data_IF_504457110374
#
_entry.id   IF_504457110374
#
_cell.length_a   1.000
_cell.length_b   1.000
_cell.length_c   1.000
_cell.angle_alpha   90.00
_cell.angle_beta   90.00
_cell.angle_gamma   90.00
#
_symmetry.space_group_name_H-M   'P 1'
#
loop_
_entity.id
_entity.type
_entity.pdbx_description
1 polymer ?
#
# COMPACT_ATOMS: atom_id res chain seq x y z
N UNK A 1 -12.54 12.43 41.53
CA UNK A 1 -13.35 11.60 41.49
C UNK A 1 -13.67 12.34 40.04
N UNK A 2 -13.77 11.96 38.89
CA UNK A 2 -14.04 12.36 37.62
C UNK A 2 -15.49 12.28 37.32
N UNK A 3 -16.32 13.39 37.36
CA UNK A 3 -17.74 13.48 37.51
C UNK A 3 -18.48 12.32 36.32
N UNK A 4 -19.63 11.59 35.90
CA UNK A 4 -19.86 10.66 35.33
C UNK A 4 -20.32 11.50 34.06
N UNK A 5 -20.13 12.70 33.54
CA UNK A 5 -20.55 13.60 32.48
C UNK A 5 -18.98 14.00 32.23
N UNK A 6 -18.21 14.21 33.11
CA UNK A 6 -16.90 14.28 32.46
C UNK A 6 -16.05 13.30 32.03
N UNK A 7 -16.76 11.69 32.53
CA UNK A 7 -16.01 10.51 31.75
C UNK A 7 -17.31 10.21 30.32
N UNK A 8 -18.39 10.55 30.11
CA UNK A 8 -19.03 10.28 28.98
C UNK A 8 -17.72 11.46 27.93
N UNK A 9 -17.68 12.44 28.19
CA UNK A 9 -17.38 13.74 27.45
C UNK A 9 -15.67 13.44 27.09
N UNK A 10 -15.40 12.83 27.96
CA UNK A 10 -13.83 12.26 27.47
C UNK A 10 -14.00 10.98 26.23
N UNK A 11 -14.72 9.88 26.81
CA UNK A 11 -14.97 8.78 25.94
C UNK A 11 -14.83 9.27 24.74
N UNK A 12 -16.57 10.06 24.48
CA UNK A 12 -16.71 10.88 23.15
C UNK A 12 -15.22 11.42 22.44
N UNK A 13 -15.24 12.20 23.14
CA UNK A 13 -13.70 12.97 22.13
C UNK A 13 -12.70 11.91 21.70
N UNK A 14 -12.29 11.15 22.34
CA UNK A 14 -11.65 9.68 22.12
C UNK A 14 -12.23 8.77 21.17
N UNK A 15 -12.97 8.93 20.92
CA UNK A 15 -13.71 7.86 19.99
C UNK A 15 -13.74 8.64 18.82
N UNK A 16 -14.08 9.63 18.61
CA UNK A 16 -14.16 11.17 17.56
C UNK A 16 -12.64 11.24 17.18
N UNK A 17 -11.59 11.23 18.10
CA UNK A 17 -10.01 11.32 17.54
C UNK A 17 -9.60 9.87 17.13
N UNK A 18 -10.00 8.30 17.33
CA UNK A 18 -9.87 7.68 16.77
C UNK A 18 -10.18 7.02 15.28
N UNK A 19 -11.65 7.66 14.88
CA UNK A 19 -12.34 7.70 13.54
C UNK A 19 -11.13 8.47 12.90
N UNK A 20 -10.83 9.61 12.97
CA UNK A 20 -10.06 10.69 11.86
C UNK A 20 -8.94 9.95 12.02
N UNK A 21 -7.68 9.27 13.08
CA UNK A 21 -6.95 8.90 12.72
C UNK A 21 -6.68 7.14 11.75
N UNK A 22 -7.93 6.48 12.09
CA UNK A 22 -8.38 5.42 11.56
C UNK A 22 -8.54 5.51 9.88
N UNK A 23 -9.07 6.11 9.59
CA UNK A 23 -8.93 6.57 7.88
C UNK A 23 -7.35 7.14 7.40
N UNK A 24 -6.77 7.26 8.16
CA UNK A 24 -5.27 7.93 7.51
C UNK A 24 -4.81 6.34 7.33
N UNK A 25 -4.52 5.36 8.18
CA UNK A 25 -4.24 4.16 8.20
C UNK A 25 -4.73 3.40 7.09
N UNK A 26 -5.91 3.22 6.72
CA UNK A 26 -6.25 2.41 5.64
C UNK A 26 -5.73 2.75 4.15
N UNK A 27 -5.74 4.62 4.01
CA UNK A 27 -4.89 4.64 3.08
C UNK A 27 -3.67 4.35 2.65
N UNK A 28 -3.01 4.02 3.68
CA UNK A 28 -1.78 3.91 3.41
C UNK A 28 -1.20 2.37 2.80
N UNK A 29 -3.04 1.50 3.04
CA UNK A 29 -1.88 -0.10 3.15
C UNK A 29 -2.05 -0.22 1.29
N UNK A 30 -3.06 0.20 0.80
CA UNK A 30 -3.91 -0.24 -0.74
C UNK A 30 -3.63 0.73 -1.73
N UNK A 31 -3.05 1.58 -1.80
CA UNK A 31 -2.91 2.87 -3.06
C UNK A 31 -1.92 2.28 -4.06
N UNK A 32 -2.27 0.82 -4.72
CA UNK A 32 -1.04 0.27 -6.02
C UNK A 32 -0.99 1.14 -6.61
N UNK A 33 -2.19 2.32 -7.13
CA UNK A 33 -2.00 3.08 -8.64
C UNK A 33 -0.64 4.35 -8.25
N UNK A 34 -0.30 4.49 -7.32
CA UNK A 34 0.54 5.71 -6.88
C UNK A 34 1.94 5.09 -6.54
N UNK A 35 2.08 3.92 -5.93
CA UNK A 35 2.70 3.23 -5.78
C UNK A 35 3.43 2.40 -7.12
N UNK A 36 2.66 2.25 -8.00
CA UNK A 36 2.81 1.51 -9.49
C UNK A 36 3.40 2.88 -10.23
N UNK A 37 2.65 4.19 -10.35
CA UNK A 37 3.21 5.48 -10.98
C UNK A 37 4.24 5.83 -10.68
N UNK A 38 4.58 5.40 -9.04
CA UNK A 38 6.42 5.89 -8.42
C UNK A 38 7.51 4.79 -9.24
N UNK A 39 7.07 3.71 -9.12
CA UNK A 39 7.99 2.75 -9.94
C UNK A 39 8.11 2.50 -11.36
N UNK A 40 6.91 3.09 -11.48
CA UNK A 40 6.97 2.97 -13.65
C UNK A 40 7.51 4.33 -13.99
N UNK A 41 7.79 5.21 -13.15
CA UNK A 41 8.35 6.85 -13.90
C UNK A 41 9.16 6.76 -14.61
N UNK A 42 10.24 5.86 -14.86
CA UNK A 42 12.01 5.69 -15.19
C UNK A 42 11.25 4.49 -16.54
N UNK A 43 10.27 4.14 -16.47
CA UNK A 43 10.07 2.80 -17.37
C UNK A 43 9.84 3.35 -18.96
N UNK A 44 10.56 2.87 -20.10
CA UNK A 44 10.87 2.68 -21.49
C UNK A 44 9.33 2.28 -21.26
N UNK A 45 8.59 1.44 -21.35
CA UNK A 45 6.85 0.57 -21.19
C UNK A 45 6.24 1.16 -19.83
N UNK A 46 5.83 2.67 -20.24
CA UNK A 46 5.24 2.87 -18.28
C UNK A 46 3.68 2.31 -18.92
N UNK A 47 2.98 1.63 -19.78
CA UNK A 47 2.04 1.00 -19.54
C UNK A 47 1.82 -0.20 -19.46
N UNK A 48 2.70 -0.79 -20.04
CA UNK A 48 2.95 -2.26 -19.85
C UNK A 48 3.41 -2.57 -18.15
N UNK A 49 4.83 -1.51 -17.81
CA UNK A 49 5.14 -1.81 -16.50
C UNK A 49 3.87 -1.48 -15.64
N UNK A 50 3.31 -0.12 -15.60
CA UNK A 50 2.21 0.13 -14.36
C UNK A 50 1.00 -1.30 -14.85
N UNK A 51 0.49 -1.93 -15.76
CA UNK A 51 0.02 -2.68 -15.61
C UNK A 51 0.59 -4.37 -14.92
N UNK A 52 1.59 -4.83 -14.83
CA UNK A 52 2.30 -5.74 -14.33
C UNK A 52 2.65 -5.50 -12.93
N UNK A 53 2.42 -4.35 -12.63
CA UNK A 53 3.04 -3.45 -11.44
C UNK A 53 1.38 -3.87 -10.01
N UNK A 54 0.64 -3.08 -10.74
CA UNK A 54 -0.92 -3.15 -10.04
C UNK A 54 -1.24 -4.69 -9.84
N UNK A 55 -0.94 -5.16 -11.33
CA UNK A 55 -1.32 -7.50 -10.87
C UNK A 55 -0.33 -7.42 -9.80
N UNK A 56 1.02 -7.36 -9.67
CA UNK A 56 1.96 -7.68 -8.96
C UNK A 56 1.21 -6.93 -7.20
N UNK A 57 0.60 -5.62 -6.86
CA UNK A 57 0.95 -4.93 -5.98
C UNK A 57 -1.02 -5.95 -5.45
N UNK A 58 -1.49 -6.15 -6.25
CA UNK A 58 -3.23 -6.35 -6.02
C UNK A 58 -3.27 -7.79 -5.72
N UNK A 59 -2.10 -9.02 -6.21
CA UNK A 59 -2.46 -10.12 -5.87
C UNK A 59 -1.46 -10.08 -3.95
N UNK A 60 -1.00 -9.24 -3.75
CA UNK A 60 -0.14 -9.41 -2.39
C UNK A 60 -1.24 -8.84 -1.26
N UNK A 61 -1.29 -9.60 -0.20
CA UNK A 61 -2.46 -9.36 0.85
C UNK A 61 -1.85 -7.78 1.45
N UNK A 62 -0.65 -7.54 1.53
CA UNK A 62 -0.30 -6.30 1.68
C UNK A 62 0.13 -5.11 0.71
N UNK A 63 -0.23 -5.18 0.23
CA UNK A 63 -0.28 -4.37 -1.37
C UNK A 63 1.19 -3.41 -1.66
N UNK A 64 2.10 -4.72 -1.01
CA UNK A 64 3.76 -4.44 -1.06
C UNK A 64 4.45 -4.04 -1.80
N UNK A 65 4.49 -2.56 -2.76
CA UNK A 65 5.20 -1.84 -3.96
C UNK A 65 6.24 -1.51 -3.89
N UNK A 66 7.62 -2.35 -4.02
CA UNK A 66 9.59 -1.82 -3.69
C UNK A 66 9.48 -0.31 -3.81
N UNK A 67 9.87 0.62 -3.18
CA UNK A 67 9.78 1.71 -3.99
C UNK A 67 10.38 2.32 -5.03
N UNK A 68 10.08 2.94 -6.11
CA UNK A 68 10.28 3.39 -7.21
C UNK A 68 11.59 4.44 -7.13
N UNK A 69 12.39 4.86 -8.40
CA UNK A 69 12.26 4.14 -9.80
C UNK A 69 12.93 2.31 -9.55
N UNK A 70 13.97 2.68 -8.55
CA UNK A 70 15.45 2.13 -8.26
C UNK A 70 15.39 1.14 -7.29
N UNK A 71 14.56 0.88 -6.26
CA UNK A 71 14.65 -0.05 -5.02
C UNK A 71 14.92 -1.60 -6.07
N UNK A 72 15.40 -2.21 -4.93
CA UNK A 72 15.35 -3.54 -5.64
C UNK A 72 14.00 -3.97 -4.97
N UNK A 73 13.33 -5.53 -6.06
CA UNK A 73 12.25 -5.90 -5.40
C UNK A 73 12.24 -6.88 -4.40
N UNK A 74 13.60 -7.27 -4.08
CA UNK A 74 13.51 -8.25 -2.45
C UNK A 74 12.96 -7.54 -1.44
N UNK A 75 12.40 -6.53 -1.86
CA UNK A 75 12.45 -5.54 -0.69
C UNK A 75 10.47 -5.82 -0.20
N UNK A 76 10.17 -6.22 -1.31
CA UNK A 76 8.60 -6.83 -0.99
C UNK A 76 8.44 -8.35 -1.86
N UNK A 77 8.78 -9.25 -0.74
CA UNK A 77 9.19 -10.95 -1.46
C UNK A 77 7.48 -11.20 -2.32
N UNK A 78 6.89 -11.30 -1.84
CA UNK A 78 5.42 -11.66 -2.61
C UNK A 78 5.55 -10.95 -3.80
N UNK A 79 5.66 -9.61 -3.88
CA UNK A 79 6.13 -8.95 -5.09
C UNK A 79 7.10 -9.45 -6.86
N UNK A 80 8.16 -9.81 -5.18
CA UNK A 80 9.54 -10.55 -5.81
C UNK A 80 9.00 -11.96 -6.69
N UNK A 81 8.47 -12.76 -6.18
CA UNK A 81 8.55 -14.09 -6.20
C UNK A 81 7.77 -14.44 -7.55
N UNK A 82 6.94 -13.51 -7.81
CA UNK A 82 5.76 -13.38 -8.46
C UNK A 82 6.35 -13.82 -10.12
N UNK A 83 6.14 -14.94 -11.19
CA UNK A 83 6.47 -15.44 -12.35
C UNK A 83 5.81 -15.49 -13.36
N UNK A 84 5.88 -15.15 -14.57
CA UNK A 84 5.07 -15.77 -15.49
C UNK A 84 4.99 -17.04 -15.97
N UNK A 85 3.83 -17.78 -16.86
CA UNK A 85 4.38 -19.65 -17.19
C UNK A 85 5.31 -19.86 -17.94
N UNK A 86 6.23 -18.94 -18.36
CA UNK A 86 7.57 -18.73 -18.88
C UNK A 86 9.03 -18.48 -17.43
N UNK A 87 8.23 -18.91 -16.16
CA UNK A 87 9.83 -18.78 -15.17
C UNK A 87 10.61 -17.72 -15.29
N UNK A 88 10.33 -16.27 -15.57
CA UNK A 88 10.04 -15.31 -15.77
C UNK A 88 9.39 -14.35 -14.70
N UNK A 89 10.18 -13.49 -14.15
CA UNK A 89 9.54 -12.32 -13.03
C UNK A 89 8.74 -11.36 -13.97
N UNK A 90 7.59 -11.32 -13.40
CA UNK A 90 5.84 -11.19 -14.10
C UNK A 90 6.54 -9.54 -13.53
N UNK A 91 6.30 -9.55 -12.10
CA UNK A 91 6.17 -7.53 -11.91
C UNK A 91 7.81 -7.14 -12.25
N UNK A 92 7.97 -5.73 -12.22
CA UNK A 92 8.52 -4.60 -12.80
C UNK A 92 9.82 -4.34 -11.69
#
# INVERSE_FOLDING_TARGET
MASSKTILVVAVLCLLLISEVGIMVAAERQDCQTKCAFRCSKSWKPKMCHKTCNTGCQRCNDGCVPPGPTANRDVCPCYAQMKTHGNRYQCP
#
